data_IF_734639650705
#
_entry.id   IF_734639650705
#
_cell.length_a   1.000
_cell.length_b   1.000
_cell.length_c   1.000
_cell.angle_alpha   90.00
_cell.angle_beta   90.00
_cell.angle_gamma   90.00
#
_symmetry.space_group_name_H-M   'P 1'
#
loop_
_entity.id
_entity.type
_entity.pdbx_description
1 polymer ?
2 polymer ?
#
# COMPACT_ATOMS: atom_id res chain seq x y z
N UNK A 2 -10.48 -13.80 -29.48
CA UNK A 2 -10.19 -12.47 -29.06
C UNK A 2 -8.85 -12.46 -28.41
N UNK A 3 -8.49 -13.57 -27.74
CA UNK A 3 -7.31 -13.63 -26.93
C UNK A 3 -6.29 -14.53 -27.56
N UNK A 4 -5.01 -14.27 -27.20
CA UNK A 4 -3.84 -15.02 -27.54
C UNK A 4 -3.16 -15.06 -26.21
N UNK A 5 -1.86 -15.37 -26.10
CA UNK A 5 -1.32 -15.33 -24.77
C UNK A 5 -1.50 -13.91 -24.28
N UNK A 6 -1.31 -12.96 -25.15
CA UNK A 6 -1.64 -11.60 -24.82
C UNK A 6 -3.11 -11.36 -25.00
N UNK A 7 -3.61 -10.20 -24.51
CA UNK A 7 -4.98 -9.77 -24.51
C UNK A 7 -5.45 -9.56 -25.91
N UNK A 8 -4.54 -9.26 -26.87
CA UNK A 8 -4.97 -9.02 -28.22
C UNK A 8 -5.10 -10.34 -28.93
N UNK A 9 -5.92 -10.37 -30.01
CA UNK A 9 -6.10 -11.56 -30.78
C UNK A 9 -4.96 -11.66 -31.74
N UNK A 10 -4.62 -12.90 -32.16
CA UNK A 10 -3.56 -13.02 -33.11
C UNK A 10 -4.17 -13.35 -34.43
N UNK A 11 -5.16 -12.53 -34.84
CA UNK A 11 -5.78 -12.74 -36.12
C UNK A 11 -4.65 -12.61 -37.07
N UNK A 12 -3.84 -11.55 -36.87
CA UNK A 12 -2.65 -11.42 -37.62
C UNK A 12 -1.65 -12.20 -36.84
N UNK A 13 -0.56 -12.51 -37.45
CA UNK A 13 0.50 -13.19 -36.75
C UNK A 13 1.24 -12.23 -35.87
N UNK A 14 0.73 -10.98 -35.75
CA UNK A 14 1.42 -9.89 -35.13
C UNK A 14 1.79 -10.15 -33.68
N UNK A 15 0.91 -10.78 -32.89
CA UNK A 15 1.17 -11.01 -31.49
C UNK A 15 2.50 -11.66 -31.28
N UNK A 16 3.26 -11.17 -30.27
CA UNK A 16 4.55 -11.71 -29.93
C UNK A 16 4.67 -11.71 -28.44
N UNK A 17 5.51 -12.59 -27.87
CA UNK A 17 5.60 -12.72 -26.45
C UNK A 17 6.12 -11.46 -25.83
N UNK A 18 5.56 -11.12 -24.66
CA UNK A 18 5.84 -9.94 -23.89
C UNK A 18 7.27 -10.03 -23.48
N UNK A 19 7.78 -11.27 -23.41
CA UNK A 19 9.15 -11.51 -23.09
C UNK A 19 10.06 -11.17 -24.24
N UNK A 20 9.65 -11.50 -25.48
CA UNK A 20 10.47 -11.35 -26.65
C UNK A 20 10.48 -9.98 -27.30
N UNK A 21 9.30 -9.32 -27.45
CA UNK A 21 9.29 -8.14 -28.28
C UNK A 21 8.31 -7.12 -27.76
N UNK A 22 8.31 -5.95 -28.39
CA UNK A 22 7.60 -4.77 -27.93
C UNK A 22 6.11 -4.56 -27.72
N UNK A 23 5.15 -5.38 -28.11
CA UNK A 23 3.78 -5.08 -27.74
C UNK A 23 3.27 -3.76 -28.30
N UNK A 24 3.94 -3.20 -29.32
CA UNK A 24 3.55 -1.95 -29.93
C UNK A 24 2.24 -2.16 -30.61
N UNK A 25 1.97 -3.40 -31.04
CA UNK A 25 0.75 -3.68 -31.73
C UNK A 25 -0.43 -3.50 -30.81
N UNK A 26 -0.23 -3.74 -29.50
CA UNK A 26 -1.27 -3.68 -28.50
C UNK A 26 -1.75 -2.27 -28.30
N UNK A 27 -0.83 -1.28 -28.30
CA UNK A 27 -1.21 0.09 -28.08
C UNK A 27 -0.23 0.97 -28.78
N UNK A 28 -0.57 2.23 -28.90
CA UNK A 28 0.30 3.15 -29.55
C UNK A 28 1.58 3.28 -28.80
N UNK A 29 2.68 3.56 -29.51
CA UNK A 29 3.99 3.63 -28.94
C UNK A 29 4.02 4.74 -27.94
N UNK A 30 3.33 5.85 -28.26
CA UNK A 30 3.36 7.00 -27.40
C UNK A 30 2.73 6.61 -26.10
N UNK A 31 1.73 5.72 -26.13
CA UNK A 31 1.06 5.33 -24.92
C UNK A 31 2.05 4.68 -24.02
N UNK A 32 3.02 3.97 -24.60
CA UNK A 32 4.07 3.35 -23.87
C UNK A 32 4.84 4.39 -23.14
N UNK A 33 5.21 5.48 -23.84
CA UNK A 33 5.99 6.51 -23.21
C UNK A 33 5.13 7.16 -22.18
N UNK A 34 3.82 7.21 -22.40
CA UNK A 34 2.95 7.85 -21.46
C UNK A 34 3.00 7.12 -20.16
N UNK A 35 2.89 5.77 -20.18
CA UNK A 35 2.94 5.03 -18.96
C UNK A 35 4.30 5.15 -18.33
N UNK A 36 5.36 5.20 -19.16
CA UNK A 36 6.68 5.36 -18.63
C UNK A 36 6.76 6.67 -17.93
N UNK A 37 6.15 7.74 -18.51
CA UNK A 37 6.22 9.04 -17.92
C UNK A 37 5.54 9.03 -16.59
N UNK A 38 4.39 8.34 -16.50
CA UNK A 38 3.64 8.36 -15.28
C UNK A 38 4.47 7.75 -14.20
N UNK A 39 5.15 6.64 -14.52
CA UNK A 39 5.95 5.96 -13.55
C UNK A 39 7.12 6.82 -13.12
N UNK A 40 7.77 7.53 -14.05
CA UNK A 40 8.93 8.27 -13.65
C UNK A 40 8.55 9.31 -12.63
N UNK A 41 7.44 10.03 -12.86
CA UNK A 41 7.06 11.08 -11.95
C UNK A 41 6.72 10.46 -10.63
N UNK A 42 6.06 9.29 -10.67
CA UNK A 42 5.62 8.64 -9.48
C UNK A 42 6.81 8.30 -8.64
N UNK A 43 7.91 7.86 -9.27
CA UNK A 43 9.06 7.44 -8.52
C UNK A 43 9.51 8.56 -7.66
N UNK A 44 9.52 9.79 -8.20
CA UNK A 44 9.99 10.88 -7.41
C UNK A 44 9.11 11.09 -6.23
N UNK A 45 7.79 11.19 -6.46
CA UNK A 45 6.89 11.51 -5.38
C UNK A 45 6.85 10.43 -4.35
N UNK A 46 6.74 9.16 -4.78
CA UNK A 46 6.58 8.07 -3.86
C UNK A 46 7.79 7.97 -2.99
N UNK A 47 8.99 8.10 -3.58
CA UNK A 47 10.18 7.96 -2.80
C UNK A 47 10.30 9.06 -1.78
N UNK A 48 10.11 10.32 -2.21
CA UNK A 48 10.32 11.43 -1.31
C UNK A 48 9.32 11.40 -0.20
N UNK A 49 8.03 11.20 -0.53
CA UNK A 49 7.00 11.29 0.47
C UNK A 49 7.14 10.21 1.51
N UNK A 50 7.40 8.97 1.08
CA UNK A 50 7.46 7.86 1.99
C UNK A 50 8.68 7.91 2.83
N UNK A 51 9.79 8.41 2.26
CA UNK A 51 11.01 8.51 3.01
C UNK A 51 10.80 9.53 4.08
N UNK A 52 10.08 10.62 3.76
CA UNK A 52 9.83 11.67 4.70
C UNK A 52 9.07 11.12 5.86
N UNK A 53 8.05 10.27 5.60
CA UNK A 53 7.27 9.73 6.67
C UNK A 53 8.13 8.89 7.55
N UNK A 54 8.88 7.95 6.95
CA UNK A 54 9.68 7.03 7.72
C UNK A 54 10.71 7.81 8.47
N UNK A 55 11.34 8.78 7.79
CA UNK A 55 12.40 9.56 8.37
C UNK A 55 11.89 10.36 9.52
N UNK A 56 10.74 11.04 9.34
CA UNK A 56 10.27 11.94 10.36
C UNK A 56 9.94 11.19 11.62
N UNK A 57 9.17 10.11 11.52
CA UNK A 57 8.79 9.47 12.75
C UNK A 57 9.99 8.91 13.44
N UNK A 58 10.93 8.28 12.71
CA UNK A 58 12.08 7.78 13.39
C UNK A 58 12.85 8.93 13.98
N UNK A 59 12.98 10.03 13.21
CA UNK A 59 13.75 11.17 13.65
C UNK A 59 13.15 11.79 14.86
N UNK A 60 11.82 11.99 14.89
CA UNK A 60 11.18 12.68 15.98
C UNK A 60 10.78 11.71 17.02
N UNK A 61 11.38 11.85 18.21
CA UNK A 61 11.19 10.96 19.33
C UNK A 61 9.76 10.95 19.75
N UNK A 62 9.07 12.10 19.70
CA UNK A 62 7.72 12.16 20.18
C UNK A 62 6.81 11.29 19.38
N UNK A 63 7.04 11.17 18.05
CA UNK A 63 6.07 10.41 17.33
C UNK A 63 6.34 8.95 17.51
N UNK A 64 6.11 8.43 18.73
CA UNK A 64 6.30 7.03 18.94
C UNK A 64 5.01 6.54 19.46
N UNK A 65 4.16 6.10 18.54
CA UNK A 65 2.94 5.54 19.00
C UNK A 65 2.93 4.19 18.39
N UNK A 66 2.05 3.30 18.86
CA UNK A 66 2.02 2.01 18.26
C UNK A 66 1.61 2.20 16.84
N UNK A 67 0.66 3.13 16.62
CA UNK A 67 0.14 3.36 15.31
C UNK A 67 1.25 3.76 14.41
N UNK A 68 2.19 4.57 14.93
CA UNK A 68 3.27 5.07 14.13
C UNK A 68 4.09 3.90 13.65
N UNK A 69 4.17 2.84 14.46
CA UNK A 69 4.89 1.66 14.07
C UNK A 69 4.24 1.06 12.86
N UNK A 70 2.90 0.97 12.85
CA UNK A 70 2.19 0.35 11.76
C UNK A 70 2.37 1.17 10.52
N UNK A 71 2.33 2.51 10.67
CA UNK A 71 2.47 3.41 9.55
C UNK A 71 3.82 3.29 8.93
N UNK A 72 4.87 3.03 9.73
CA UNK A 72 6.16 2.91 9.10
C UNK A 72 6.08 1.73 8.20
N UNK A 73 5.37 0.67 8.63
CA UNK A 73 5.27 -0.54 7.89
C UNK A 73 4.65 -0.22 6.56
N UNK A 74 3.55 0.57 6.58
CA UNK A 74 2.91 0.95 5.36
C UNK A 74 3.87 1.73 4.52
N UNK A 75 4.61 2.66 5.14
CA UNK A 75 5.49 3.53 4.41
C UNK A 75 6.53 2.69 3.74
N UNK A 76 7.02 1.66 4.45
CA UNK A 76 8.04 0.78 3.96
C UNK A 76 7.52 0.05 2.76
N UNK A 77 6.26 -0.40 2.80
CA UNK A 77 5.70 -1.13 1.69
C UNK A 77 5.67 -0.23 0.49
N UNK A 78 5.34 1.07 0.68
CA UNK A 78 5.30 2.01 -0.40
C UNK A 78 6.68 2.22 -0.95
N UNK A 79 7.71 2.25 -0.07
CA UNK A 79 9.05 2.49 -0.50
C UNK A 79 9.50 1.39 -1.41
N UNK A 80 9.14 0.13 -1.09
CA UNK A 80 9.58 -0.96 -1.92
C UNK A 80 8.98 -0.75 -3.26
N UNK A 81 7.75 -0.25 -3.32
CA UNK A 81 7.12 -0.04 -4.59
C UNK A 81 7.92 0.96 -5.37
N UNK A 82 8.26 2.10 -4.74
CA UNK A 82 8.96 3.13 -5.44
C UNK A 82 10.33 2.66 -5.82
N UNK A 83 11.05 1.97 -4.93
CA UNK A 83 12.36 1.54 -5.34
C UNK A 83 12.34 0.34 -6.25
N UNK A 84 11.74 -0.78 -5.78
CA UNK A 84 11.75 -2.03 -6.49
C UNK A 84 10.82 -2.12 -7.66
N UNK A 85 9.50 -2.00 -7.41
CA UNK A 85 8.59 -2.30 -8.48
C UNK A 85 8.51 -1.26 -9.54
N UNK A 86 8.48 0.03 -9.15
CA UNK A 86 8.25 1.04 -10.13
C UNK A 86 9.38 1.08 -11.11
N UNK A 87 10.62 0.85 -10.65
CA UNK A 87 11.76 0.97 -11.50
C UNK A 87 11.65 -0.01 -12.65
N UNK A 88 11.32 -1.28 -12.36
CA UNK A 88 11.24 -2.29 -13.36
C UNK A 88 10.11 -1.98 -14.30
N UNK A 89 8.96 -1.54 -13.75
CA UNK A 89 7.80 -1.26 -14.54
C UNK A 89 8.14 -0.15 -15.50
N UNK A 90 9.00 0.80 -15.09
CA UNK A 90 9.39 1.88 -15.94
C UNK A 90 10.24 1.39 -17.09
N UNK A 91 11.22 0.50 -16.80
CA UNK A 91 12.16 0.05 -17.79
C UNK A 91 11.38 -0.64 -18.85
N UNK A 92 10.44 -1.48 -18.43
CA UNK A 92 9.68 -2.18 -19.37
C UNK A 92 8.95 -1.23 -20.24
N UNK A 93 8.33 -0.21 -19.63
CA UNK A 93 7.39 0.57 -20.38
C UNK A 93 8.11 1.17 -21.52
N UNK A 94 9.29 1.74 -21.27
CA UNK A 94 9.94 2.35 -22.38
C UNK A 94 10.44 1.33 -23.37
N UNK A 95 10.74 0.10 -22.91
CA UNK A 95 11.13 -0.97 -23.80
C UNK A 95 9.97 -1.52 -24.58
N UNK A 96 8.74 -1.41 -24.03
CA UNK A 96 7.53 -1.91 -24.62
C UNK A 96 7.32 -3.37 -24.34
N UNK A 97 8.20 -4.00 -23.54
CA UNK A 97 7.97 -5.34 -23.09
C UNK A 97 8.96 -5.76 -22.07
N UNK A 98 8.77 -7.00 -21.59
CA UNK A 98 9.46 -7.67 -20.53
C UNK A 98 10.81 -8.07 -21.05
N UNK A 99 11.78 -7.16 -20.96
CA UNK A 99 13.09 -7.44 -21.49
C UNK A 99 13.71 -8.51 -20.66
N UNK A 100 13.44 -8.45 -19.35
CA UNK A 100 14.01 -9.29 -18.35
C UNK A 100 13.65 -10.73 -18.58
N UNK A 101 12.43 -11.05 -19.05
CA UNK A 101 12.12 -12.44 -19.31
C UNK A 101 11.36 -13.02 -18.15
N UNK A 102 10.97 -14.31 -18.25
CA UNK A 102 10.07 -14.98 -17.34
C UNK A 102 10.55 -14.93 -15.92
N UNK A 103 11.85 -15.11 -15.67
CA UNK A 103 12.31 -15.08 -14.31
C UNK A 103 11.95 -13.78 -13.70
N UNK A 104 12.24 -12.68 -14.42
CA UNK A 104 11.99 -11.41 -13.85
C UNK A 104 10.53 -11.14 -13.69
N UNK A 105 9.68 -11.67 -14.59
CA UNK A 105 8.26 -11.44 -14.46
C UNK A 105 7.90 -11.92 -13.11
N UNK A 106 8.49 -13.07 -12.70
CA UNK A 106 8.24 -13.67 -11.42
C UNK A 106 8.74 -12.80 -10.33
N UNK A 107 9.98 -12.31 -10.46
CA UNK A 107 10.49 -11.49 -9.40
C UNK A 107 9.60 -10.30 -9.28
N UNK A 108 9.29 -9.66 -10.42
CA UNK A 108 8.54 -8.45 -10.43
C UNK A 108 7.15 -8.64 -9.97
N UNK A 109 6.49 -9.74 -10.29
CA UNK A 109 5.18 -9.91 -9.75
C UNK A 109 5.22 -10.15 -8.26
N UNK A 110 6.16 -11.00 -7.78
CA UNK A 110 6.17 -11.39 -6.39
C UNK A 110 6.30 -10.20 -5.48
N UNK A 111 7.28 -9.31 -5.72
CA UNK A 111 7.46 -8.21 -4.80
C UNK A 111 6.28 -7.27 -4.81
N UNK A 112 5.79 -6.89 -5.95
CA UNK A 112 4.61 -6.06 -5.96
C UNK A 112 3.40 -6.68 -5.33
N UNK A 113 3.24 -8.00 -5.43
CA UNK A 113 2.09 -8.64 -4.86
C UNK A 113 2.20 -8.60 -3.38
N UNK A 114 3.42 -8.83 -2.88
CA UNK A 114 3.64 -8.83 -1.46
C UNK A 114 3.28 -7.47 -0.94
N UNK A 115 3.65 -6.41 -1.68
CA UNK A 115 3.41 -5.08 -1.21
C UNK A 115 1.94 -4.81 -1.04
N UNK A 116 1.10 -5.21 -2.02
CA UNK A 116 -0.32 -4.94 -1.96
C UNK A 116 -0.96 -5.71 -0.84
N UNK A 117 -0.58 -6.99 -0.67
CA UNK A 117 -1.20 -7.79 0.34
C UNK A 117 -0.87 -7.20 1.68
N UNK A 118 0.40 -6.82 1.88
CA UNK A 118 0.87 -6.33 3.15
C UNK A 118 0.14 -5.08 3.52
N UNK A 119 -0.17 -4.22 2.53
CA UNK A 119 -0.83 -2.97 2.82
C UNK A 119 -2.19 -3.20 3.38
N UNK A 120 -3.02 -4.00 2.69
CA UNK A 120 -4.38 -4.17 3.12
C UNK A 120 -4.37 -4.81 4.48
N UNK A 121 -3.49 -5.80 4.68
CA UNK A 121 -3.42 -6.46 5.95
C UNK A 121 -2.97 -5.50 7.02
N UNK A 122 -2.04 -4.58 6.71
CA UNK A 122 -1.60 -3.68 7.73
C UNK A 122 -2.71 -2.76 8.10
N UNK A 123 -3.53 -2.37 7.11
CA UNK A 123 -4.64 -1.48 7.34
C UNK A 123 -5.59 -2.14 8.29
N UNK A 124 -5.73 -3.48 8.22
CA UNK A 124 -6.63 -4.14 9.11
C UNK A 124 -6.12 -4.04 10.50
N UNK A 125 -4.80 -4.23 10.69
CA UNK A 125 -4.26 -4.19 12.01
C UNK A 125 -4.56 -2.83 12.58
N UNK A 126 -4.38 -1.79 11.75
CA UNK A 126 -4.62 -0.44 12.18
C UNK A 126 -6.04 -0.32 12.65
N UNK A 127 -7.00 -0.94 11.92
CA UNK A 127 -8.38 -0.84 12.26
C UNK A 127 -8.64 -1.47 13.60
N UNK A 128 -8.05 -2.66 13.83
CA UNK A 128 -8.27 -3.37 15.05
C UNK A 128 -7.69 -2.57 16.18
N UNK A 129 -6.49 -1.99 15.98
CA UNK A 129 -5.86 -1.26 17.03
C UNK A 129 -6.72 -0.05 17.35
N UNK A 130 -7.34 0.55 16.33
CA UNK A 130 -8.18 1.69 16.60
C UNK A 130 -9.32 1.24 17.46
N UNK A 131 -9.87 0.06 17.16
CA UNK A 131 -11.00 -0.43 17.90
C UNK A 131 -10.58 -0.60 19.32
N UNK A 132 -9.38 -1.18 19.54
CA UNK A 132 -8.91 -1.45 20.87
C UNK A 132 -8.72 -0.16 21.62
N UNK A 133 -8.15 0.86 20.97
CA UNK A 133 -7.89 2.11 21.64
C UNK A 133 -9.17 2.74 22.06
N UNK A 134 -10.17 2.71 21.18
CA UNK A 134 -11.39 3.37 21.53
C UNK A 134 -12.05 2.68 22.68
N UNK A 135 -12.25 1.34 22.64
CA UNK A 135 -12.99 0.74 23.72
C UNK A 135 -12.19 0.67 24.98
N UNK A 136 -10.93 0.18 24.89
CA UNK A 136 -10.23 0.02 26.13
C UNK A 136 -9.01 0.86 26.13
N UNK A 137 -9.15 1.97 26.77
CA UNK A 137 -8.09 2.91 26.90
C UNK A 137 -7.01 2.39 27.77
N UNK A 138 -7.23 1.27 28.50
CA UNK A 138 -6.23 0.77 29.40
C UNK A 138 -4.99 0.58 28.58
N UNK A 139 -3.98 1.42 28.87
CA UNK A 139 -2.74 1.44 28.14
C UNK A 139 -1.97 0.17 28.32
N UNK A 140 -1.92 -0.38 29.49
CA UNK A 140 -1.06 -1.52 29.65
C UNK A 140 -1.37 -2.70 28.79
N UNK A 141 -2.62 -2.92 28.37
CA UNK A 141 -2.78 -4.08 27.55
C UNK A 141 -2.34 -3.72 26.17
N UNK A 142 -1.01 -3.66 25.97
CA UNK A 142 -0.49 -3.35 24.68
C UNK A 142 1.01 -3.26 24.81
N UNK A 143 1.76 -3.64 23.76
CA UNK A 143 3.19 -3.52 23.84
C UNK A 143 3.74 -3.12 22.51
N UNK A 144 4.84 -2.32 22.53
CA UNK A 144 5.52 -1.92 21.33
C UNK A 144 6.13 -3.14 20.72
N UNK A 145 6.69 -4.02 21.57
CA UNK A 145 7.39 -5.19 21.11
C UNK A 145 6.43 -6.02 20.33
N UNK A 146 5.19 -6.10 20.80
CA UNK A 146 4.19 -6.89 20.14
C UNK A 146 3.94 -6.34 18.77
N UNK A 147 3.95 -5.00 18.64
CA UNK A 147 3.64 -4.37 17.38
C UNK A 147 4.63 -4.83 16.37
N UNK A 148 5.92 -4.89 16.73
CA UNK A 148 6.91 -5.34 15.79
C UNK A 148 6.59 -6.73 15.40
N UNK A 149 6.21 -7.56 16.39
CA UNK A 149 5.91 -8.94 16.13
C UNK A 149 4.76 -8.99 15.18
N UNK A 150 3.75 -8.13 15.40
CA UNK A 150 2.58 -8.11 14.58
C UNK A 150 2.94 -7.75 13.18
N UNK A 151 3.80 -6.72 13.01
CA UNK A 151 4.15 -6.27 11.70
C UNK A 151 4.81 -7.40 10.96
N UNK A 152 5.70 -8.13 11.66
CA UNK A 152 6.40 -9.20 11.01
C UNK A 152 5.41 -10.24 10.57
N UNK A 153 4.37 -10.47 11.39
CA UNK A 153 3.39 -11.47 11.10
C UNK A 153 2.68 -11.13 9.83
N UNK A 154 2.33 -9.84 9.63
CA UNK A 154 1.60 -9.45 8.46
C UNK A 154 2.43 -9.80 7.27
N UNK A 155 3.75 -9.55 7.35
CA UNK A 155 4.60 -9.87 6.25
C UNK A 155 4.56 -11.35 6.02
N UNK A 156 4.52 -12.17 7.09
CA UNK A 156 4.53 -13.59 6.90
C UNK A 156 3.33 -14.00 6.09
N UNK A 157 2.13 -13.53 6.46
CA UNK A 157 0.92 -13.90 5.77
C UNK A 157 1.00 -13.39 4.36
N UNK A 158 1.56 -12.19 4.18
CA UNK A 158 1.64 -11.62 2.87
C UNK A 158 2.41 -12.58 2.02
N UNK A 159 3.49 -13.15 2.57
CA UNK A 159 4.27 -14.10 1.84
C UNK A 159 3.42 -15.30 1.52
N UNK A 160 2.47 -15.65 2.40
CA UNK A 160 1.67 -16.81 2.12
C UNK A 160 0.98 -16.66 0.81
N UNK A 161 0.43 -15.49 0.49
CA UNK A 161 -0.06 -15.44 -0.86
C UNK A 161 1.00 -15.16 -1.88
N UNK A 162 1.89 -14.20 -1.59
CA UNK A 162 2.82 -13.78 -2.60
C UNK A 162 3.74 -14.88 -3.02
N UNK A 163 4.21 -15.70 -2.06
CA UNK A 163 5.20 -16.68 -2.39
C UNK A 163 4.69 -17.87 -3.16
N UNK A 164 3.50 -18.37 -2.93
CA UNK A 164 3.12 -19.59 -3.61
C UNK A 164 3.10 -19.58 -5.09
N UNK A 165 2.93 -18.42 -5.74
CA UNK A 165 2.95 -18.41 -7.17
C UNK A 165 4.32 -18.88 -7.59
N UNK A 166 5.36 -18.55 -6.80
CA UNK A 166 6.71 -18.97 -7.06
C UNK A 166 6.76 -20.46 -6.94
N UNK A 167 6.07 -20.99 -5.92
CA UNK A 167 5.90 -22.41 -5.78
C UNK A 167 5.08 -22.72 -6.98
N UNK A 168 5.07 -23.99 -7.45
CA UNK A 168 4.32 -24.20 -8.65
C UNK A 168 2.89 -23.83 -8.44
N UNK A 169 2.54 -22.69 -9.05
CA UNK A 169 1.24 -22.14 -8.95
C UNK A 169 1.11 -21.34 -10.19
N UNK A 170 0.08 -20.49 -10.22
CA UNK A 170 -0.20 -19.64 -11.35
C UNK A 170 0.96 -18.68 -11.56
N UNK A 171 0.92 -17.83 -12.66
CA UNK A 171 1.92 -16.79 -13.03
C UNK A 171 1.42 -15.76 -14.13
N UNK A 172 2.21 -14.66 -14.58
CA UNK A 172 1.99 -13.85 -15.85
C UNK A 172 2.00 -12.30 -15.88
N UNK A 173 2.20 -11.68 -17.11
CA UNK A 173 2.21 -10.24 -17.39
C UNK A 173 0.79 -9.73 -17.65
N UNK A 174 0.55 -8.41 -17.39
CA UNK A 174 -0.70 -7.65 -17.44
C UNK A 174 -1.03 -7.16 -18.84
N UNK A 175 -2.19 -6.54 -19.12
CA UNK A 175 -2.60 -6.29 -20.47
C UNK A 175 -1.66 -5.77 -21.51
N UNK A 176 -1.13 -4.53 -21.43
CA UNK A 176 -0.18 -4.03 -22.41
C UNK A 176 1.13 -4.53 -21.95
N UNK A 177 1.09 -5.57 -21.14
CA UNK A 177 2.00 -5.29 -20.14
C UNK A 177 3.37 -5.64 -19.97
N UNK A 178 3.85 -4.64 -19.22
CA UNK A 178 4.89 -4.96 -18.37
C UNK A 178 4.69 -4.48 -16.99
N UNK A 179 3.77 -5.22 -16.40
CA UNK A 179 3.56 -5.29 -15.01
C UNK A 179 3.18 -6.73 -14.93
N UNK A 180 3.58 -7.45 -13.86
CA UNK A 180 3.22 -8.84 -13.84
C UNK A 180 2.35 -9.11 -12.67
N UNK A 181 1.37 -10.03 -12.85
CA UNK A 181 0.42 -10.35 -11.82
C UNK A 181 0.03 -11.80 -11.91
N UNK A 182 -0.93 -12.19 -11.06
CA UNK A 182 -1.41 -13.55 -10.96
C UNK A 182 -2.17 -13.89 -12.21
N UNK A 183 -2.14 -15.18 -12.61
CA UNK A 183 -2.73 -15.66 -13.83
C UNK A 183 -4.22 -15.81 -13.77
N UNK A 184 -4.95 -14.72 -14.04
CA UNK A 184 -6.36 -14.70 -14.26
C UNK A 184 -6.74 -15.21 -15.64
N UNK A 185 -5.95 -15.04 -16.69
CA UNK A 185 -6.41 -15.44 -18.00
C UNK A 185 -6.66 -16.87 -18.33
N UNK A 186 -5.76 -17.79 -17.97
CA UNK A 186 -5.94 -19.13 -18.45
C UNK A 186 -6.09 -19.99 -17.27
N UNK A 187 -6.45 -21.26 -17.50
CA UNK A 187 -6.53 -22.09 -16.35
C UNK A 187 -5.41 -23.08 -16.38
N UNK A 188 -4.17 -22.64 -16.69
CA UNK A 188 -3.00 -23.48 -16.95
C UNK A 188 -3.05 -24.58 -15.92
N UNK A 189 -3.51 -25.76 -16.38
CA UNK A 189 -3.96 -26.88 -15.59
C UNK A 189 -2.87 -27.43 -14.75
N UNK A 190 -1.67 -27.57 -15.33
CA UNK A 190 -0.61 -28.20 -14.59
C UNK A 190 -0.37 -27.36 -13.39
N UNK A 191 -0.52 -26.06 -13.61
CA UNK A 191 -0.34 -24.96 -12.70
C UNK A 191 -1.41 -24.88 -11.62
N UNK A 192 -2.65 -25.34 -11.92
CA UNK A 192 -3.74 -25.19 -10.97
C UNK A 192 -4.00 -23.74 -10.71
N UNK A 193 -4.24 -22.97 -11.79
CA UNK A 193 -4.49 -21.56 -11.75
C UNK A 193 -5.79 -21.21 -11.06
N UNK A 194 -6.88 -21.89 -11.46
CA UNK A 194 -8.21 -21.53 -11.07
C UNK A 194 -8.37 -21.48 -9.59
N UNK A 195 -7.82 -22.48 -8.87
CA UNK A 195 -8.01 -22.53 -7.46
C UNK A 195 -7.34 -21.38 -6.80
N UNK A 196 -6.12 -21.08 -7.26
CA UNK A 196 -5.27 -20.09 -6.66
C UNK A 196 -5.95 -18.75 -6.74
N UNK A 197 -6.60 -18.46 -7.88
CA UNK A 197 -7.22 -17.19 -8.17
C UNK A 197 -8.31 -16.84 -7.22
N UNK A 198 -9.25 -17.76 -6.99
CA UNK A 198 -10.34 -17.46 -6.12
C UNK A 198 -9.78 -17.27 -4.75
N UNK A 199 -8.88 -18.18 -4.36
CA UNK A 199 -8.34 -18.22 -3.03
C UNK A 199 -7.67 -16.94 -2.70
N UNK A 200 -6.81 -16.48 -3.61
CA UNK A 200 -6.04 -15.32 -3.32
C UNK A 200 -6.89 -14.10 -3.17
N UNK A 201 -7.81 -13.83 -4.11
CA UNK A 201 -8.52 -12.59 -4.05
C UNK A 201 -9.30 -12.53 -2.79
N UNK A 202 -10.13 -13.56 -2.55
CA UNK A 202 -11.01 -13.53 -1.43
C UNK A 202 -10.24 -13.51 -0.14
N UNK A 203 -9.33 -14.47 0.05
CA UNK A 203 -8.66 -14.53 1.31
C UNK A 203 -7.80 -13.35 1.54
N UNK A 204 -6.92 -12.99 0.58
CA UNK A 204 -6.03 -11.91 0.88
C UNK A 204 -6.66 -10.55 0.79
N UNK A 205 -7.31 -10.19 -0.33
CA UNK A 205 -7.90 -8.89 -0.46
C UNK A 205 -9.25 -8.72 0.19
N UNK A 206 -10.23 -9.58 -0.17
CA UNK A 206 -11.60 -9.39 0.23
C UNK A 206 -11.84 -9.54 1.71
N UNK A 207 -11.33 -10.62 2.33
CA UNK A 207 -11.63 -10.85 3.71
C UNK A 207 -11.08 -9.74 4.54
N UNK A 208 -9.86 -9.33 4.31
CA UNK A 208 -9.30 -8.27 5.10
C UNK A 208 -10.05 -7.00 4.89
N UNK A 209 -10.66 -6.83 3.71
CA UNK A 209 -11.37 -5.63 3.44
C UNK A 209 -12.60 -5.62 4.32
N UNK A 210 -13.26 -6.80 4.45
CA UNK A 210 -14.47 -6.89 5.20
C UNK A 210 -14.18 -6.60 6.64
N UNK A 211 -13.10 -7.17 7.19
CA UNK A 211 -12.80 -6.99 8.58
C UNK A 211 -12.58 -5.54 8.85
N UNK A 212 -11.84 -4.86 7.97
CA UNK A 212 -11.53 -3.47 8.18
C UNK A 212 -12.84 -2.75 8.18
N UNK A 213 -13.75 -3.13 7.26
CA UNK A 213 -15.02 -2.48 7.18
C UNK A 213 -15.78 -2.73 8.46
N UNK A 214 -15.73 -3.98 8.96
CA UNK A 214 -16.47 -4.33 10.14
C UNK A 214 -15.94 -3.59 11.32
N UNK A 215 -14.62 -3.58 11.51
CA UNK A 215 -14.02 -2.94 12.64
C UNK A 215 -14.38 -1.49 12.56
N UNK A 216 -14.47 -0.97 11.33
CA UNK A 216 -14.83 0.40 11.16
C UNK A 216 -16.19 0.61 11.75
N UNK A 217 -17.13 -0.33 11.53
CA UNK A 217 -18.48 -0.12 12.00
C UNK A 217 -18.52 -0.05 13.49
N UNK A 218 -17.73 -0.89 14.19
CA UNK A 218 -17.79 -0.88 15.63
C UNK A 218 -17.36 0.46 16.14
N UNK A 219 -16.34 1.05 15.50
CA UNK A 219 -15.79 2.33 15.88
C UNK A 219 -16.85 3.37 15.72
N UNK A 220 -17.87 3.09 14.88
CA UNK A 220 -18.92 4.02 14.58
C UNK A 220 -19.68 4.38 15.82
N UNK A 221 -19.99 3.40 16.69
CA UNK A 221 -20.72 3.69 17.88
C UNK A 221 -19.89 4.59 18.74
N UNK A 222 -18.60 4.27 18.87
CA UNK A 222 -17.71 5.00 19.72
C UNK A 222 -17.35 6.28 19.03
N UNK A 223 -16.05 6.66 19.09
CA UNK A 223 -15.62 7.90 18.51
C UNK A 223 -16.05 7.89 17.08
N UNK A 224 -16.66 9.01 16.66
CA UNK A 224 -17.20 9.12 15.34
C UNK A 224 -16.48 10.27 14.70
N UNK A 225 -16.98 10.73 13.55
CA UNK A 225 -16.36 11.80 12.84
C UNK A 225 -16.40 13.05 13.67
N UNK A 226 -17.53 13.32 14.33
CA UNK A 226 -17.64 14.56 15.05
C UNK A 226 -16.59 14.62 16.11
N UNK A 227 -15.80 15.72 16.08
CA UNK A 227 -14.79 15.97 17.06
C UNK A 227 -14.64 17.46 17.11
N UNK A 228 -14.75 18.07 18.30
CA UNK A 228 -14.62 19.49 18.42
C UNK A 228 -13.15 19.76 18.56
N UNK A 229 -12.66 20.79 17.92
CA UNK A 229 -11.26 21.05 17.95
C UNK A 229 -10.69 21.20 19.32
N UNK A 230 -11.41 21.86 20.24
CA UNK A 230 -10.83 21.95 21.56
C UNK A 230 -11.17 20.67 22.24
N UNK A 231 -10.51 20.41 23.38
CA UNK A 231 -10.83 19.24 24.13
C UNK A 231 -12.27 19.38 24.51
N UNK A 232 -12.66 20.56 25.00
CA UNK A 232 -14.00 20.71 25.47
C UNK A 232 -14.94 20.56 24.33
N UNK A 233 -16.09 19.89 24.61
CA UNK A 233 -17.20 19.68 23.73
C UNK A 233 -17.12 18.30 23.15
N UNK A 234 -18.00 17.41 23.63
CA UNK A 234 -18.17 16.08 23.12
C UNK A 234 -16.87 15.33 23.17
N UNK A 235 -15.84 15.87 23.84
CA UNK A 235 -14.61 15.17 23.95
C UNK A 235 -14.36 15.05 25.41
N UNK A 236 -13.90 13.88 25.86
CA UNK A 236 -13.63 13.74 27.27
C UNK A 236 -12.15 13.61 27.41
N UNK A 237 -11.45 14.76 27.39
CA UNK A 237 -10.03 14.89 27.51
C UNK A 237 -9.46 15.18 26.16
N UNK A 238 -8.38 15.99 26.14
CA UNK A 238 -7.73 16.42 24.96
C UNK A 238 -7.19 15.22 24.26
N UNK A 239 -6.68 14.25 25.02
CA UNK A 239 -6.14 13.09 24.39
C UNK A 239 -7.25 12.42 23.64
N UNK A 240 -8.45 12.37 24.25
CA UNK A 240 -9.58 11.75 23.61
C UNK A 240 -9.93 12.50 22.38
N UNK A 241 -9.85 13.84 22.44
CA UNK A 241 -10.19 14.67 21.31
C UNK A 241 -9.16 14.55 20.24
N UNK A 242 -7.89 14.33 20.63
CA UNK A 242 -6.79 14.20 19.72
C UNK A 242 -6.90 12.94 18.91
N UNK A 243 -7.33 11.85 19.56
CA UNK A 243 -7.38 10.53 18.99
C UNK A 243 -8.33 10.50 17.84
N UNK A 244 -9.44 11.24 17.94
CA UNK A 244 -10.46 11.24 16.94
C UNK A 244 -9.84 11.69 15.66
N UNK A 245 -8.81 12.57 15.72
CA UNK A 245 -8.15 13.04 14.54
C UNK A 245 -7.42 11.91 13.87
N UNK A 246 -6.78 11.04 14.66
CA UNK A 246 -6.02 9.94 14.14
C UNK A 246 -6.94 8.96 13.46
N UNK A 247 -8.12 8.71 14.05
CA UNK A 247 -9.02 7.76 13.49
C UNK A 247 -9.48 8.22 12.13
N UNK A 248 -9.79 9.52 11.99
CA UNK A 248 -10.30 10.01 10.74
C UNK A 248 -9.29 9.85 9.66
N UNK A 249 -8.00 10.12 9.96
CA UNK A 249 -7.01 9.95 8.94
C UNK A 249 -6.96 8.51 8.56
N UNK A 250 -7.05 7.62 9.54
CA UNK A 250 -6.95 6.22 9.23
C UNK A 250 -8.07 5.86 8.32
N UNK A 251 -9.25 6.48 8.52
CA UNK A 251 -10.37 6.19 7.68
C UNK A 251 -10.06 6.61 6.28
N UNK A 252 -9.49 7.82 6.10
CA UNK A 252 -9.24 8.30 4.78
C UNK A 252 -8.23 7.42 4.11
N UNK A 253 -7.22 6.96 4.87
CA UNK A 253 -6.18 6.14 4.32
C UNK A 253 -6.81 4.92 3.74
N UNK A 254 -7.79 4.35 4.45
CA UNK A 254 -8.46 3.17 3.98
C UNK A 254 -9.22 3.47 2.72
N UNK A 255 -9.94 4.61 2.69
CA UNK A 255 -10.81 4.92 1.59
C UNK A 255 -10.01 5.04 0.33
N UNK A 256 -8.88 5.76 0.40
CA UNK A 256 -8.08 5.97 -0.76
C UNK A 256 -7.58 4.64 -1.23
N UNK A 257 -7.24 3.76 -0.29
CA UNK A 257 -6.71 2.46 -0.60
C UNK A 257 -7.71 1.69 -1.41
N UNK A 258 -8.98 1.68 -0.96
CA UNK A 258 -10.00 0.90 -1.61
C UNK A 258 -10.23 1.40 -2.99
N UNK A 259 -10.28 2.73 -3.15
CA UNK A 259 -10.59 3.26 -4.45
C UNK A 259 -9.51 2.86 -5.39
N UNK A 260 -8.24 2.96 -4.97
CA UNK A 260 -7.16 2.68 -5.87
C UNK A 260 -7.14 1.23 -6.28
N UNK A 261 -7.21 0.30 -5.31
CA UNK A 261 -7.11 -1.12 -5.54
C UNK A 261 -8.36 -1.81 -6.02
N UNK A 262 -9.54 -1.36 -5.59
CA UNK A 262 -10.73 -2.14 -5.80
C UNK A 262 -10.97 -2.41 -7.25
N UNK A 263 -10.76 -1.47 -8.12
CA UNK A 263 -11.02 -1.76 -9.50
C UNK A 263 -10.16 -2.87 -9.99
N UNK A 264 -8.90 -2.96 -9.52
CA UNK A 264 -8.03 -3.99 -10.00
C UNK A 264 -8.53 -5.33 -9.57
N UNK A 265 -8.94 -5.44 -8.29
CA UNK A 265 -9.38 -6.70 -7.75
C UNK A 265 -10.64 -7.14 -8.43
N UNK A 266 -11.54 -6.20 -8.78
CA UNK A 266 -12.76 -6.60 -9.42
C UNK A 266 -12.44 -7.17 -10.77
N UNK A 267 -11.55 -6.49 -11.52
CA UNK A 267 -11.16 -6.95 -12.83
C UNK A 267 -10.41 -8.23 -12.67
N UNK A 268 -9.75 -8.42 -11.53
CA UNK A 268 -9.02 -9.62 -11.27
C UNK A 268 -9.99 -10.76 -11.44
N UNK A 269 -11.12 -10.71 -10.71
CA UNK A 269 -12.11 -11.75 -10.70
C UNK A 269 -12.86 -11.89 -11.99
N UNK A 270 -13.30 -10.77 -12.61
CA UNK A 270 -14.20 -10.88 -13.73
C UNK A 270 -13.53 -11.63 -14.85
N UNK A 271 -12.32 -11.31 -15.22
CA UNK A 271 -11.71 -12.15 -16.21
C UNK A 271 -11.52 -13.57 -15.80
N UNK A 272 -11.45 -13.87 -14.49
CA UNK A 272 -11.33 -15.23 -14.08
C UNK A 272 -12.56 -15.97 -14.50
N UNK A 273 -13.75 -15.38 -14.28
CA UNK A 273 -14.98 -16.03 -14.62
C UNK A 273 -15.11 -16.14 -16.11
N UNK A 274 -14.80 -15.06 -16.84
CA UNK A 274 -14.95 -15.12 -18.27
C UNK A 274 -13.65 -14.74 -18.88
N UNK A 275 -12.80 -15.72 -19.00
CA UNK A 275 -11.54 -15.45 -19.64
C UNK A 275 -11.75 -15.60 -21.10
N UNK A 276 -10.80 -15.09 -21.91
CA UNK A 276 -10.86 -15.28 -23.32
C UNK A 276 -12.05 -14.56 -23.87
N UNK A 277 -12.64 -13.65 -23.07
CA UNK A 277 -13.74 -12.91 -23.61
C UNK A 277 -13.49 -11.49 -23.28
N UNK A 278 -14.50 -10.63 -23.51
CA UNK A 278 -14.30 -9.25 -23.21
C UNK A 278 -15.26 -8.89 -22.13
N UNK A 279 -14.82 -8.03 -21.19
CA UNK A 279 -15.69 -7.63 -20.11
C UNK A 279 -16.58 -6.63 -20.79
N UNK A 280 -16.58 -5.37 -20.34
CA UNK A 280 -17.32 -4.40 -21.09
C UNK A 280 -16.62 -4.45 -22.40
N UNK A 281 -15.28 -4.46 -22.29
CA UNK A 281 -14.37 -4.69 -23.38
C UNK A 281 -13.18 -5.30 -22.72
N UNK A 282 -12.77 -6.51 -23.16
CA UNK A 282 -11.61 -7.04 -22.51
C UNK A 282 -10.47 -6.60 -23.33
N UNK A 283 -9.64 -5.73 -22.75
CA UNK A 283 -8.60 -5.23 -23.56
C UNK A 283 -7.41 -4.96 -22.71
N UNK A 284 -6.33 -4.61 -23.40
CA UNK A 284 -5.09 -4.19 -22.87
C UNK A 284 -5.35 -2.97 -22.04
N UNK A 285 -6.20 -2.06 -22.52
CA UNK A 285 -6.31 -0.81 -21.85
C UNK A 285 -6.86 -0.96 -20.46
N UNK A 286 -7.94 -1.75 -20.30
CA UNK A 286 -8.59 -1.76 -19.02
C UNK A 286 -7.73 -2.31 -17.94
N UNK A 287 -7.09 -3.46 -18.20
CA UNK A 287 -6.38 -4.15 -17.16
C UNK A 287 -5.27 -3.25 -16.72
N UNK A 288 -4.68 -2.56 -17.70
CA UNK A 288 -3.51 -1.76 -17.56
C UNK A 288 -3.83 -0.58 -16.72
N UNK A 289 -4.97 0.06 -17.00
CA UNK A 289 -5.27 1.29 -16.34
C UNK A 289 -5.33 1.03 -14.87
N UNK A 290 -6.06 -0.02 -14.47
CA UNK A 290 -6.24 -0.24 -13.07
C UNK A 290 -4.97 -0.63 -12.38
N UNK A 291 -4.14 -1.52 -12.97
CA UNK A 291 -2.98 -1.95 -12.24
C UNK A 291 -2.03 -0.82 -12.02
N UNK A 292 -1.88 0.06 -13.02
CA UNK A 292 -1.02 1.20 -12.87
C UNK A 292 -1.59 2.15 -11.85
N UNK A 293 -2.93 2.24 -11.77
CA UNK A 293 -3.62 3.11 -10.85
C UNK A 293 -3.33 2.70 -9.44
N UNK A 294 -3.23 1.38 -9.21
CA UNK A 294 -2.97 0.83 -7.91
C UNK A 294 -1.64 1.34 -7.47
N UNK A 295 -0.71 1.52 -8.43
CA UNK A 295 0.62 1.97 -8.14
C UNK A 295 0.59 3.34 -7.54
N UNK A 296 -0.39 4.20 -7.93
CA UNK A 296 -0.49 5.58 -7.52
C UNK A 296 -0.72 5.67 -6.05
N UNK A 297 -1.26 4.59 -5.48
CA UNK A 297 -1.61 4.60 -4.10
C UNK A 297 -0.39 4.93 -3.31
N UNK A 298 0.77 4.45 -3.78
CA UNK A 298 2.00 4.52 -3.05
C UNK A 298 2.30 5.93 -2.66
N UNK A 299 1.93 6.91 -3.51
CA UNK A 299 2.09 8.33 -3.30
C UNK A 299 1.09 8.96 -2.37
N UNK A 300 -0.17 8.48 -2.34
CA UNK A 300 -1.21 9.20 -1.65
C UNK A 300 -1.00 9.31 -0.17
N UNK A 301 -0.42 8.31 0.49
CA UNK A 301 -0.44 8.42 1.93
C UNK A 301 0.35 9.59 2.44
N UNK A 302 1.48 9.96 1.92
CA UNK A 302 2.17 11.07 2.51
C UNK A 302 1.35 12.33 2.40
N UNK A 303 0.54 12.48 1.34
CA UNK A 303 -0.23 13.68 1.21
C UNK A 303 -1.29 13.72 2.29
N UNK A 304 -1.96 12.57 2.53
CA UNK A 304 -3.02 12.56 3.50
C UNK A 304 -2.46 12.93 4.83
N UNK A 305 -1.26 12.44 5.17
CA UNK A 305 -0.72 12.74 6.48
C UNK A 305 -0.62 14.22 6.66
N UNK A 306 -0.03 14.92 5.68
CA UNK A 306 0.22 16.33 5.86
C UNK A 306 -1.07 17.04 6.05
N UNK A 307 -2.04 16.76 5.19
CA UNK A 307 -3.29 17.46 5.29
C UNK A 307 -3.98 17.09 6.56
N UNK A 308 -4.01 15.77 6.86
CA UNK A 308 -4.73 15.19 7.94
C UNK A 308 -4.22 15.50 9.31
N UNK A 309 -2.89 15.61 9.54
CA UNK A 309 -2.60 15.84 10.92
C UNK A 309 -1.55 16.90 11.12
N UNK A 310 -1.86 17.82 12.04
CA UNK A 310 -1.00 18.92 12.34
C UNK A 310 0.29 18.42 12.93
N UNK A 311 0.22 17.37 13.76
CA UNK A 311 1.40 16.92 14.47
C UNK A 311 2.46 16.57 13.49
N UNK A 312 2.13 15.74 12.48
CA UNK A 312 3.12 15.39 11.49
C UNK A 312 3.48 16.62 10.74
N UNK A 313 2.49 17.46 10.41
CA UNK A 313 2.76 18.60 9.58
C UNK A 313 3.82 19.43 10.21
N UNK A 314 3.64 19.77 11.51
CA UNK A 314 4.60 20.62 12.16
C UNK A 314 5.90 19.92 12.35
N UNK A 315 5.87 18.65 12.77
CA UNK A 315 7.09 17.92 13.01
C UNK A 315 7.86 17.75 11.74
N UNK A 316 7.17 17.52 10.59
CA UNK A 316 7.84 17.32 9.32
C UNK A 316 8.60 18.54 8.96
N UNK A 317 7.95 19.71 9.11
CA UNK A 317 8.47 20.98 8.73
C UNK A 317 9.72 21.20 9.53
N UNK A 318 9.72 20.71 10.78
CA UNK A 318 10.89 20.87 11.59
C UNK A 318 12.00 20.17 10.88
N UNK A 319 11.71 18.98 10.32
CA UNK A 319 12.72 18.21 9.63
C UNK A 319 13.15 18.91 8.38
N UNK A 320 12.20 19.48 7.61
CA UNK A 320 12.55 20.05 6.33
C UNK A 320 13.52 21.15 6.54
N UNK A 321 13.18 22.16 7.37
CA UNK A 321 14.18 23.15 7.57
C UNK A 321 15.15 22.47 8.46
N UNK A 322 16.45 22.52 8.13
CA UNK A 322 17.38 21.73 8.89
C UNK A 322 17.31 22.14 10.33
N UNK A 323 17.27 23.45 10.59
CA UNK A 323 17.17 23.95 11.92
C UNK A 323 15.75 23.81 12.31
N UNK A 324 15.41 24.26 13.49
CA UNK A 324 14.03 24.21 13.86
C UNK A 324 13.16 24.99 12.92
N UNK A 325 13.18 26.33 13.02
CA UNK A 325 12.40 27.17 12.15
C UNK A 325 11.00 26.66 12.08
N UNK A 326 10.39 26.27 13.21
CA UNK A 326 9.06 25.79 12.99
C UNK A 326 8.08 26.80 13.42
N UNK A 327 7.88 27.83 12.57
CA UNK A 327 6.94 28.85 12.87
C UNK A 327 5.61 28.23 12.56
N UNK A 328 4.61 29.04 12.21
CA UNK A 328 3.33 28.52 11.83
C UNK A 328 2.54 28.00 12.99
N UNK A 329 2.98 28.22 14.25
CA UNK A 329 2.11 27.85 15.33
C UNK A 329 2.44 26.52 15.95
N UNK A 330 3.49 25.84 15.46
CA UNK A 330 3.89 24.58 16.04
C UNK A 330 2.71 23.65 16.14
N UNK A 331 2.94 22.50 16.81
CA UNK A 331 1.92 21.52 16.99
C UNK A 331 0.82 22.13 17.80
N UNK A 332 1.19 23.03 18.73
CA UNK A 332 0.28 23.68 19.64
C UNK A 332 -0.44 22.64 20.38
N UNK A 333 0.35 21.66 20.86
CA UNK A 333 -0.09 20.53 21.60
C UNK A 333 1.16 19.76 21.78
N UNK A 334 1.09 18.43 21.61
CA UNK A 334 2.32 17.74 21.73
C UNK A 334 2.92 17.75 20.36
N UNK A 335 3.81 18.72 20.08
CA UNK A 335 4.55 18.52 18.89
C UNK A 335 5.31 17.33 19.31
N UNK A 336 5.71 17.41 20.60
CA UNK A 336 6.27 16.40 21.44
C UNK A 336 5.48 16.56 22.69
N UNK A 337 5.49 15.57 23.60
CA UNK A 337 4.72 15.80 24.78
C UNK A 337 5.29 16.98 25.51
N UNK A 338 6.64 16.98 25.68
CA UNK A 338 7.26 18.04 26.44
C UNK A 338 6.99 19.33 25.76
N UNK A 339 7.51 19.49 24.54
CA UNK A 339 7.35 20.71 23.80
C UNK A 339 7.51 20.29 22.38
N UNK A 340 8.43 20.94 21.64
CA UNK A 340 8.67 20.55 20.28
C UNK A 340 9.14 19.15 20.33
N UNK A 341 9.07 18.42 19.21
CA UNK A 341 9.59 17.08 19.24
C UNK A 341 10.47 16.92 18.04
N UNK A 342 11.51 16.09 18.16
CA UNK A 342 12.40 15.82 17.06
C UNK A 342 13.40 14.83 17.59
N UNK A 343 14.45 14.52 16.82
CA UNK A 343 15.48 13.67 17.34
C UNK A 343 16.14 14.43 18.44
N UNK A 344 16.36 15.72 18.17
CA UNK A 344 16.96 16.64 19.09
C UNK A 344 16.07 17.83 19.03
N UNK A 345 16.59 19.03 19.30
CA UNK A 345 15.71 20.16 19.21
C UNK A 345 14.69 20.02 20.30
N UNK A 346 13.42 20.05 19.87
CA UNK A 346 12.29 20.02 20.74
C UNK A 346 12.17 18.73 21.50
N UNK A 347 12.49 17.57 20.91
CA UNK A 347 12.12 16.44 21.72
C UNK A 347 13.16 16.20 22.75
N UNK A 348 12.86 16.67 23.98
CA UNK A 348 13.79 16.57 25.06
C UNK A 348 13.87 15.16 25.51
N UNK A 349 15.09 14.76 25.94
CA UNK A 349 15.34 13.43 26.41
C UNK A 349 14.42 13.16 27.55
N UNK A 350 13.95 11.91 27.64
CA UNK A 350 13.03 11.52 28.67
C UNK A 350 11.91 12.49 28.74
N UNK A 351 11.05 12.48 27.70
CA UNK A 351 9.90 13.32 27.66
C UNK A 351 9.16 13.15 28.95
N UNK A 352 8.36 14.15 29.32
CA UNK A 352 7.71 14.16 30.60
C UNK A 352 6.79 13.00 30.73
N UNK A 353 6.43 12.69 32.01
CA UNK A 353 5.58 11.58 32.34
C UNK A 353 4.32 12.15 32.89
N UNK A 354 3.22 11.38 32.83
CA UNK A 354 1.97 11.85 33.34
C UNK A 354 1.54 10.91 34.42
N UNK A 355 0.94 11.45 35.51
CA UNK A 355 0.46 10.66 36.60
C UNK A 355 1.60 10.38 37.52
N UNK A 356 1.29 10.05 38.79
CA UNK A 356 2.31 9.74 39.73
C UNK A 356 3.04 8.57 39.17
N UNK A 357 2.28 7.56 38.72
CA UNK A 357 2.89 6.44 38.09
C UNK A 357 3.14 6.88 36.69
N UNK A 358 3.82 6.06 35.88
CA UNK A 358 4.04 6.52 34.56
C UNK A 358 2.96 5.90 33.74
N UNK A 359 1.98 6.74 33.34
CA UNK A 359 0.83 6.27 32.61
C UNK A 359 1.28 5.66 31.33
N UNK A 360 1.95 6.46 30.48
CA UNK A 360 2.36 5.93 29.21
C UNK A 360 3.66 5.24 29.40
N UNK A 361 3.96 4.26 28.53
CA UNK A 361 5.24 3.64 28.70
C UNK A 361 6.20 4.55 28.01
N UNK A 362 6.64 5.59 28.74
CA UNK A 362 7.55 6.55 28.19
C UNK A 362 8.28 7.11 29.35
N UNK A 363 9.45 7.71 29.10
CA UNK A 363 10.18 8.27 30.19
C UNK A 363 10.72 7.12 30.97
N UNK A 364 10.73 5.94 30.34
CA UNK A 364 11.20 4.76 31.00
C UNK A 364 12.69 4.95 31.29
N UNK B 1 7.58 -15.43 -30.89
CA UNK B 1 6.13 -15.22 -30.63
C UNK B 1 5.75 -15.95 -29.33
N UNK B 2 4.64 -15.59 -28.74
CA UNK B 2 4.17 -16.20 -27.45
C UNK B 2 3.77 -17.67 -27.59
N UNK B 3 3.48 -18.13 -28.80
CA UNK B 3 3.06 -19.52 -29.03
C UNK B 3 4.28 -20.46 -29.12
N UNK B 4 5.22 -20.21 -30.00
CA UNK B 4 6.40 -21.09 -30.16
C UNK B 4 7.22 -21.18 -28.87
N UNK B 5 7.16 -20.12 -28.06
CA UNK B 5 7.88 -20.08 -26.79
C UNK B 5 6.98 -20.54 -25.65
N UNK B 6 6.36 -21.69 -25.83
CA UNK B 6 5.50 -22.25 -24.81
C UNK B 6 6.37 -23.00 -23.82
N UNK B 7 7.67 -22.69 -23.87
CA UNK B 7 8.64 -23.32 -23.00
C UNK B 7 8.55 -22.74 -21.59
N UNK B 8 7.41 -22.13 -21.27
CA UNK B 8 7.22 -21.54 -19.95
C UNK B 8 6.99 -22.63 -18.91
N UNK B 9 7.23 -23.89 -19.31
CA UNK B 9 7.04 -25.01 -18.40
C UNK B 9 7.90 -24.85 -17.16
N UNK B 10 8.82 -23.89 -17.18
CA UNK B 10 9.71 -23.65 -16.05
C UNK B 10 8.93 -23.08 -14.86
N UNK B 11 8.03 -22.14 -15.14
CA UNK B 11 7.22 -21.53 -14.10
C UNK B 11 6.00 -22.38 -13.78
#
# INVERSE_FOLDING_TARGET
>A
MDNVLPVDSDLSPNISTNTSEPNQFVQPAWQIVLWAAAYTVIVVTSVVGNVVVMWIILAHKRMRTVTNYFLVNLAFAEASMAAFNTVVNFTYAVHNEWYYGLFYCKFHNFFPIAAVFASIYSMTAVAFDRYMAIIHPLQPRLSATATKVVICVIWVLALLLAFPQGYYSTTETMPSRVVCMIEWPEHPNKIYEKVYHICVTVLIYFLPLLVIGYAYTVVGITLWASEIPGDSSDRYHEQVSAKRKVVKMMIVVVCTFAICWLPFHIFFLLPYINPDLYLKKFIQQVYLAIMWLAMSSTMYNPIIYCCLNDRFRLGFKHAFRCCPFISAGDYEGLEMKSTRYLQTQGSVYKVSRLETTISTVVGA
>B
RPKPQQFFGLM
#
